data_IF_479718073831
#
_entry.id   IF_479718073831
#
_cell.length_a   1.000
_cell.length_b   1.000
_cell.length_c   1.000
_cell.angle_alpha   90.00
_cell.angle_beta   90.00
_cell.angle_gamma   90.00
#
_symmetry.space_group_name_H-M   'P 1'
#
loop_
_entity.id
_entity.type
_entity.pdbx_description
1 polymer ?
#
# COMPACT_ATOMS: atom_id res chain seq x y z
N UNK A 1 6.18 6.23 -5.44
CA UNK A 1 5.81 5.10 -5.87
C UNK A 1 6.85 4.21 -5.83
N UNK A 2 6.92 3.14 -5.97
CA UNK A 2 8.28 2.11 -5.93
C UNK A 2 7.66 0.97 -6.13
N UNK A 3 8.08 0.18 -6.63
CA UNK A 3 7.77 -1.23 -7.63
C UNK A 3 8.88 -2.33 -8.11
N UNK A 4 8.76 -3.26 -8.02
CA UNK A 4 9.98 -4.61 -8.44
C UNK A 4 10.48 -4.22 -9.44
N UNK A 5 9.83 -4.19 -10.76
CA UNK A 5 9.51 -3.82 -12.41
C UNK A 5 9.30 -2.56 -12.50
N UNK A 6 9.30 -2.39 -13.54
CA UNK A 6 8.76 -1.26 -14.82
C UNK A 6 7.20 -1.16 -14.97
N UNK A 7 6.63 -2.61 -15.06
CA UNK A 7 5.41 -3.11 -15.16
C UNK A 7 3.99 -2.25 -14.77
N UNK A 8 3.15 -2.00 -15.46
CA UNK A 8 2.26 -1.01 -14.75
C UNK A 8 1.38 -1.58 -13.68
N UNK A 9 0.85 -3.69 -13.91
CA UNK A 9 0.32 -3.93 -13.50
C UNK A 9 1.41 -4.50 -11.95
N UNK A 10 1.21 -3.85 -10.95
CA UNK A 10 2.05 -4.24 -9.58
C UNK A 10 1.48 -3.37 -8.49
N UNK A 11 2.04 -4.00 -7.66
CA UNK A 11 1.75 -4.02 -6.01
C UNK A 11 2.62 -2.52 -6.05
N UNK A 12 2.42 -1.31 -5.28
CA UNK A 12 2.95 0.03 -5.15
C UNK A 12 3.09 -0.21 -3.66
N UNK A 13 4.42 0.30 -3.29
CA UNK A 13 4.74 1.09 -1.97
C UNK A 13 4.53 2.47 -2.58
N UNK A 14 4.01 3.49 -1.59
CA UNK A 14 3.60 4.99 -2.15
C UNK A 14 4.15 5.75 -0.88
N UNK A 15 4.40 6.54 -1.16
CA UNK A 15 5.21 7.57 -0.63
C UNK A 15 5.24 8.78 -0.67
N UNK A 16 4.84 9.95 0.22
CA UNK A 16 4.67 11.19 -0.41
C UNK A 16 5.32 12.20 1.28
N UNK A 17 5.56 13.31 1.38
CA UNK A 17 6.29 14.17 2.36
C UNK A 17 6.02 15.86 2.16
N UNK A 18 5.57 16.07 3.06
CA UNK A 18 5.59 17.53 3.28
C UNK A 18 6.53 18.40 4.04
N UNK A 19 7.11 17.59 4.41
CA UNK A 19 8.59 18.20 5.58
C UNK A 19 8.43 17.76 7.12
N UNK A 20 7.25 17.52 6.71
CA UNK A 20 6.39 17.30 8.64
C UNK A 20 6.72 15.81 9.01
N UNK A 21 5.81 15.18 8.07
CA UNK A 21 4.77 14.07 8.01
C UNK A 21 5.37 13.31 6.62
N UNK A 22 6.06 11.83 6.99
CA UNK A 22 5.69 10.94 5.69
C UNK A 22 4.35 10.49 5.67
N UNK A 23 3.44 10.10 4.45
CA UNK A 23 2.46 9.51 4.70
C UNK A 23 2.86 8.47 3.74
N UNK A 24 2.30 6.80 3.45
CA UNK A 24 2.43 5.97 2.85
C UNK A 24 1.39 5.08 3.06
N UNK A 25 1.79 4.08 2.04
CA UNK A 25 0.61 2.80 2.09
C UNK A 25 1.25 1.78 1.03
N UNK A 26 0.34 0.62 0.62
CA UNK A 26 0.83 -0.32 -0.46
C UNK A 26 -0.39 -0.21 -1.05
N UNK A 27 -0.74 0.21 -2.53
CA UNK A 27 -1.63 0.06 -3.41
C UNK A 27 -1.62 -1.25 -4.28
N UNK A 28 -2.56 -1.85 -4.48
CA UNK A 28 -3.20 -2.92 -5.32
C UNK A 28 -4.27 -2.30 -6.40
N UNK A 29 -4.70 -1.35 -6.28
CA UNK A 29 -5.30 -0.54 -7.73
C UNK A 29 -4.92 -0.90 -8.68
N UNK A 30 -5.34 -1.66 -9.52
CA UNK A 30 -5.25 -1.44 -11.00
C UNK A 30 -5.14 -0.63 -12.32
N UNK A 31 -4.31 0.11 -12.93
CA UNK A 31 -3.97 1.23 -13.37
C UNK A 31 -5.53 1.87 -14.60
N UNK A 32 -5.75 2.68 -14.21
CA UNK A 32 -6.92 3.56 -15.07
C UNK A 32 -8.14 2.97 -14.52
N UNK A 33 -8.08 2.92 -12.93
CA UNK A 33 -9.19 2.73 -12.00
C UNK A 33 -10.20 3.34 -11.80
N UNK A 34 -10.03 4.78 -12.18
CA UNK A 34 -11.17 6.12 -11.81
C UNK A 34 -12.31 6.26 -10.35
N UNK A 35 -13.54 5.66 -10.53
CA UNK A 35 -14.01 5.73 -9.83
C UNK A 35 -14.56 4.43 -9.78
N UNK A 36 -14.27 3.25 -9.79
CA UNK A 36 -14.55 1.83 -9.08
C UNK A 36 -14.44 2.17 -7.52
N UNK A 37 -15.10 1.26 -6.57
CA UNK A 37 -15.33 1.49 -5.32
C UNK A 37 -15.04 -0.38 -4.68
N UNK A 38 -14.46 -1.02 -5.66
CA UNK A 38 -13.50 -2.43 -5.19
C UNK A 38 -12.73 -2.76 -6.17
N UNK A 39 -12.22 -3.89 -5.48
CA UNK A 39 -10.90 -4.39 -6.46
C UNK A 39 -11.79 -4.44 -7.68
N UNK A 40 -12.78 -5.64 -7.44
CA UNK A 40 -13.52 -6.22 -8.36
C UNK A 40 -13.93 -5.86 -9.32
N UNK A 41 -14.55 -4.05 -8.93
CA UNK A 41 -14.89 -4.05 -9.98
C UNK A 41 -14.21 -3.11 -11.15
N UNK A 42 -12.60 -2.66 -10.11
CA UNK A 42 -11.93 -2.53 -10.67
C UNK A 42 -10.92 -3.34 -11.81
N UNK A 43 -11.32 -4.17 -11.67
CA UNK A 43 -10.86 -5.19 -12.45
C UNK A 43 -11.44 -5.60 -13.76
N UNK A 44 -12.43 -5.74 -13.98
CA UNK A 44 -13.42 -5.76 -14.76
C UNK A 44 -13.90 -4.41 -15.06
N UNK A 45 -13.61 -3.40 -15.04
CA UNK A 45 -13.97 -2.06 -16.08
C UNK A 45 -12.19 -1.76 -16.78
N UNK A 46 -10.67 -1.90 -16.01
CA UNK A 46 -9.59 -1.85 -16.69
C UNK A 46 -9.02 -2.69 -17.48
N UNK A 47 -9.82 -3.89 -17.20
CA UNK A 47 -9.33 -5.21 -17.02
C UNK A 47 -7.52 -5.98 -16.77
N UNK A 48 -7.11 -5.35 -16.24
CA UNK A 48 -5.86 -5.11 -15.74
C UNK A 48 -5.99 -5.54 -14.34
N UNK A 49 -4.85 -5.79 -13.41
CA UNK A 49 -4.30 -6.50 -12.21
C UNK A 49 -3.87 -5.06 -11.57
N UNK A 50 -4.04 -5.09 -10.66
CA UNK A 50 -2.99 -4.12 -9.21
C UNK A 50 -1.89 -4.83 -8.66
N UNK A 51 -1.29 -6.08 -8.69
CA UNK A 51 -1.11 -6.47 -7.93
C UNK A 51 -0.03 -7.58 -8.35
N UNK A 52 1.35 -8.04 -8.29
CA UNK A 52 2.13 -9.01 -8.77
C UNK A 52 2.96 -9.35 -7.55
N UNK A 53 3.72 -8.51 -6.74
CA UNK A 53 4.68 -9.50 -5.80
C UNK A 53 4.09 -9.02 -4.31
N UNK A 54 3.92 -10.13 -3.07
CA UNK A 54 3.64 -9.70 -1.98
C UNK A 54 4.83 -8.25 -1.20
N UNK A 55 3.75 -7.77 -0.63
CA UNK A 55 4.65 -6.25 0.10
C UNK A 55 4.54 -6.27 1.48
N UNK A 56 5.32 -5.70 2.25
CA UNK A 56 5.07 -4.76 3.55
C UNK A 56 5.53 -3.33 3.68
N UNK A 57 5.58 -2.94 4.35
CA UNK A 57 6.13 -1.39 4.75
C UNK A 57 6.05 -1.70 6.26
N UNK A 58 7.39 -1.53 7.03
CA UNK A 58 7.64 -1.21 8.23
C UNK A 58 8.09 -0.16 8.65
N UNK A 59 7.81 0.85 9.43
CA UNK A 59 9.01 1.73 10.49
C UNK A 59 9.05 1.53 11.31
N UNK A 60 10.86 1.89 10.95
CA UNK A 60 11.50 1.22 12.23
C UNK A 60 11.25 1.90 13.31
N UNK A 61 10.68 3.49 13.54
CA UNK A 61 11.40 3.86 14.48
C UNK A 61 9.27 4.44 14.64
N UNK A 62 9.02 5.31 16.14
CA UNK A 62 8.33 6.22 16.13
C UNK A 62 6.49 5.86 15.82
N UNK A 63 6.40 4.19 16.00
CA UNK A 63 5.32 3.72 16.36
C UNK A 63 4.29 3.53 17.13
N UNK A 64 4.90 4.15 18.72
CA UNK A 64 4.17 4.38 19.63
C UNK A 64 3.40 5.62 19.59
N UNK A 65 4.07 6.81 18.89
CA UNK A 65 3.54 8.19 18.99
C UNK A 65 2.15 8.69 18.79
N UNK A 66 1.48 8.34 19.28
CA UNK A 66 0.00 8.77 19.39
C UNK A 66 -0.05 9.97 17.99
N UNK A 67 0.75 10.83 17.76
CA UNK A 67 -0.07 12.06 16.97
C UNK A 67 0.25 11.67 14.97
N UNK A 68 0.63 10.36 15.19
CA UNK A 68 0.68 9.81 14.00
C UNK A 68 -0.04 8.12 14.07
N UNK A 69 -0.36 7.94 12.81
CA UNK A 69 -0.74 6.36 12.41
C UNK A 69 0.05 5.18 11.68
N UNK A 70 1.20 5.41 12.31
CA UNK A 70 2.62 4.92 12.36
C UNK A 70 2.84 3.13 12.20
N UNK A 71 1.98 2.71 11.27
CA UNK A 71 1.93 0.99 11.51
C UNK A 71 2.51 0.44 10.81
N UNK A 72 2.72 -1.03 11.50
CA UNK A 72 3.09 -2.06 10.19
C UNK A 72 1.85 -2.24 8.83
N UNK A 73 2.29 -2.10 7.04
CA UNK A 73 0.98 -2.64 6.70
C UNK A 73 1.45 -3.81 5.62
N UNK A 74 0.84 -4.47 5.47
CA UNK A 74 0.56 -5.94 4.38
C UNK A 74 0.16 -6.19 3.82
N UNK A 75 0.37 -6.80 2.09
CA UNK A 75 -0.25 -7.14 1.71
C UNK A 75 -0.12 -8.66 0.68
N UNK A 76 -0.44 -9.82 1.37
CA UNK A 76 -0.04 -10.94 0.86
C UNK A 76 -0.34 -11.29 -0.70
N UNK A 77 -1.42 -11.18 -0.94
CA UNK A 77 -2.45 -11.07 -2.39
C UNK A 77 -3.37 -10.85 -2.29
N UNK A 78 -3.60 -10.57 -4.09
CA UNK A 78 -5.25 -9.68 -4.34
C UNK A 78 -6.71 -9.64 -3.54
N UNK A 79 -6.38 -10.88 -2.76
CA UNK A 79 -7.89 -11.22 -1.97
C UNK A 79 -7.84 -10.30 -0.67
N UNK A 80 -8.72 -9.62 -0.59
CA UNK A 80 -9.39 -8.63 0.54
C UNK A 80 -9.02 -8.87 1.94
N UNK A 81 -8.99 -10.32 1.68
CA UNK A 81 -8.74 -10.76 3.75
C UNK A 81 -7.20 -10.63 3.88
N UNK A 82 -6.33 -10.79 2.98
CA UNK A 82 -4.62 -10.90 2.87
C UNK A 82 -4.16 -9.67 2.27
N UNK A 83 -4.99 -8.72 1.92
CA UNK A 83 -4.15 -7.05 1.99
C UNK A 83 -5.55 -5.89 2.47
N UNK A 84 -6.10 -6.87 3.26
CA UNK A 84 -6.47 -5.43 4.15
C UNK A 84 -5.97 -4.23 4.85
N UNK A 85 -4.49 -3.78 4.48
CA UNK A 85 -4.02 -2.80 5.11
C UNK A 85 -3.94 -1.81 3.75
N UNK A 86 -4.03 -2.49 1.91
CA UNK A 86 -3.65 -2.24 1.20
C UNK A 86 -4.86 -1.68 0.43
N UNK A 87 -4.94 -0.35 -0.27
CA UNK A 87 -5.77 0.41 -1.07
C UNK A 87 -6.61 -0.72 -2.13
N UNK A 88 -7.53 -0.80 -2.44
CA UNK A 88 -8.12 -1.99 -3.33
C UNK A 88 -8.86 -1.14 -4.35
N UNK A 89 -9.07 0.53 -3.99
CA UNK A 89 -9.79 1.23 -5.10
C UNK A 89 -9.44 2.82 -4.89
N UNK A 90 -9.72 3.33 -5.76
CA UNK A 90 -8.81 4.39 -5.55
C UNK A 90 -9.33 5.45 -4.31
N UNK A 91 -10.30 5.68 -4.47
CA UNK A 91 -10.81 6.21 -2.48
C UNK A 91 -11.16 5.20 -1.67
N UNK A 92 -10.18 4.15 -1.28
CA UNK A 92 -10.19 3.36 -0.10
C UNK A 92 -9.28 4.70 0.92
N UNK A 93 -9.99 5.65 1.34
CA UNK A 93 -8.68 6.45 1.66
C UNK A 93 -8.66 6.59 3.20
N UNK A 94 -8.79 5.47 3.78
CA UNK A 94 -9.18 4.64 5.16
C UNK A 94 -7.38 4.03 5.30
N UNK A 95 -6.65 3.72 4.22
CA UNK A 95 -5.38 2.78 4.35
C UNK A 95 -4.21 3.83 4.19
N UNK A 96 -4.03 4.79 4.14
CA UNK A 96 -3.02 6.12 4.08
C UNK A 96 -2.67 5.70 5.80
N UNK A 97 -1.35 5.54 5.90
CA UNK A 97 -0.52 5.75 7.02
C UNK A 97 0.50 6.94 7.27
N UNK A 98 0.96 7.62 8.39
CA UNK A 98 1.57 8.64 8.42
C UNK A 98 2.70 8.25 9.56
N UNK A 99 3.86 9.12 9.66
CA UNK A 99 4.58 8.84 10.19
C UNK A 99 5.36 10.28 10.47
N UNK A 100 6.40 10.93 11.34
CA UNK A 100 7.19 11.34 11.45
C UNK A 100 8.17 11.67 10.26
N UNK A 101 8.64 12.58 9.55
CA UNK A 101 9.27 12.70 8.06
C UNK A 101 11.02 11.87 8.36
N UNK A 102 11.25 11.83 9.78
CA UNK A 102 12.55 10.91 9.97
C UNK A 102 12.60 9.88 10.40
N UNK A 103 11.32 8.91 10.04
CA UNK A 103 10.94 8.00 10.34
C UNK A 103 11.78 6.95 8.84
N UNK A 104 12.59 6.02 9.35
CA UNK A 104 13.33 5.19 8.49
C UNK A 104 11.86 3.72 8.17
N UNK A 105 11.92 3.59 6.75
CA UNK A 105 10.98 2.55 6.24
C UNK A 105 11.67 1.62 5.93
N UNK A 106 11.56 0.13 6.19
CA UNK A 106 12.13 -0.84 5.41
C UNK A 106 10.65 -1.33 4.74
N UNK A 107 10.87 -1.54 3.15
CA UNK A 107 10.31 -2.10 2.40
C UNK A 107 10.90 -3.78 2.26
N UNK A 108 9.73 -4.29 1.98
CA UNK A 108 10.14 -5.98 1.95
C UNK A 108 9.33 -6.60 0.68
N UNK A 109 9.87 -7.11 0.02
CA UNK A 109 8.95 -8.08 -1.17
C UNK A 109 9.60 -9.44 -0.42
N UNK A 110 8.08 -10.18 -0.83
CA UNK A 110 7.73 -11.56 -0.74
C UNK A 110 7.89 -11.59 1.15
N UNK A 111 6.80 -10.73 1.88
CA UNK A 111 7.28 -10.95 3.57
C UNK A 111 6.73 -12.28 3.77
N UNK A 112 7.50 -12.57 5.07
CA UNK A 112 6.95 -14.41 5.19
C UNK A 112 5.52 -14.10 5.93
N UNK A 113 4.57 -14.89 5.40
CA UNK A 113 2.75 -15.27 5.61
C UNK A 113 2.96 -14.98 7.52
N UNK A 114 2.15 -14.39 7.78
CA UNK A 114 1.39 -14.56 9.31
C UNK A 114 1.30 -16.23 9.29
N UNK A 115 1.92 -16.57 11.08
CA UNK A 115 1.93 -17.99 11.04
C UNK A 115 0.28 -18.55 11.14
#
# INVERSE_FOLDING_TARGET
MFRPNPHEQATLAEFSTDGVKIWYDISIVPPGSDNCTSLAQCMNTTKKKGFNVPMSILPLQHRDDPAFNCVYVVCYDNKKTKCADGYQYPTDDVKTKSCPVNTDMLVTFCPELPP
#
